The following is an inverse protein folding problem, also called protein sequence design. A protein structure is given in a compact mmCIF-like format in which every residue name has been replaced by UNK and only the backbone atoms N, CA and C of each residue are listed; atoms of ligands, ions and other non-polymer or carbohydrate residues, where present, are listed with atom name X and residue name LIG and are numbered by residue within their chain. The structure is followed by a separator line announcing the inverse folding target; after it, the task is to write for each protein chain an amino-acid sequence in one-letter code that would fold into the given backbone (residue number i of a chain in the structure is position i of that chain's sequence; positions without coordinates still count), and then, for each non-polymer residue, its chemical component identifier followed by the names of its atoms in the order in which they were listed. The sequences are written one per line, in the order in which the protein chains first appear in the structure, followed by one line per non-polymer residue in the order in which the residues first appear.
data_IF_441514999668
#
_entry.id   IF_441514999668
#
_cell.length_a   1.000
_cell.length_b   1.000
_cell.length_c   1.000
_cell.angle_alpha   90.00
_cell.angle_beta   90.00
_cell.angle_gamma   90.00
#
_symmetry.space_group_name_H-M   'P 1'
#
loop_
_entity.id
_entity.type
_entity.pdbx_description
1 polymer ?
#
# COMPACT_ATOMS: atom_id res chain seq x y z
N UNK A 1 37.93 -7.68 1.63
CA UNK A 1 37.00 -7.07 0.27
C UNK A 1 36.00 -6.67 0.86
N UNK A 2 34.76 -5.77 0.27
CA UNK A 2 33.33 -5.59 0.73
C UNK A 2 32.41 -6.11 -0.06
N UNK A 3 32.04 -7.21 0.25
CA UNK A 3 30.63 -7.80 -0.18
C UNK A 3 29.99 -6.80 -0.87
N UNK A 4 29.71 -6.83 -2.20
CA UNK A 4 28.43 -5.48 -3.12
C UNK A 4 26.77 -5.96 -2.95
N UNK A 5 26.16 -6.14 -2.02
CA UNK A 5 25.11 -6.57 -1.42
C UNK A 5 24.43 -6.10 -2.57
N UNK A 6 24.37 -4.94 -3.48
CA UNK A 6 23.07 -5.04 -5.11
C UNK A 6 23.02 -5.64 -5.82
N UNK A 7 24.43 -6.75 -5.75
CA UNK A 7 23.93 -8.43 -6.80
C UNK A 7 23.88 -9.87 -6.09
N UNK A 8 23.59 -9.59 -4.60
CA UNK A 8 22.79 -10.37 -3.52
C UNK A 8 21.25 -10.50 -3.90
N UNK A 9 20.85 -11.35 -3.81
CA UNK A 9 19.84 -12.10 -4.31
C UNK A 9 18.72 -11.67 -2.97
N UNK A 10 17.52 -11.35 -2.68
CA UNK A 10 16.85 -11.66 -1.09
C UNK A 10 17.08 -12.68 -0.65
N UNK A 11 17.17 -13.98 -0.75
CA UNK A 11 17.58 -14.77 -0.38
C UNK A 11 18.94 -14.78 0.19
N UNK A 12 19.74 -14.49 -0.03
CA UNK A 12 21.31 -13.84 0.48
C UNK A 12 20.89 -12.73 1.45
N UNK A 13 20.34 -11.82 0.88
CA UNK A 13 20.34 -10.49 1.91
C UNK A 13 19.57 -11.12 3.20
N UNK A 14 18.88 -12.22 2.88
CA UNK A 14 17.70 -12.54 4.29
C UNK A 14 19.15 -13.46 5.07
N UNK A 15 19.58 -14.15 4.49
CA UNK A 15 20.78 -14.92 4.94
C UNK A 15 21.45 -14.02 5.85
N UNK A 16 22.29 -13.15 5.03
CA UNK A 16 23.17 -12.03 6.00
C UNK A 16 22.79 -11.40 7.05
N UNK A 17 21.34 -11.01 7.06
CA UNK A 17 20.64 -10.10 8.30
C UNK A 17 20.66 -11.62 9.41
N UNK A 18 20.27 -12.60 8.95
CA UNK A 18 20.69 -13.42 10.52
C UNK A 18 21.64 -13.72 11.07
N UNK A 19 23.04 -13.36 10.21
CA UNK A 19 23.83 -12.98 10.95
C UNK A 19 24.64 -12.39 11.49
N UNK A 20 23.31 -11.39 11.43
CA UNK A 20 23.55 -10.39 12.16
C UNK A 20 24.16 -8.56 11.40
N UNK A 21 24.65 -8.80 10.21
CA UNK A 21 24.48 -7.92 9.32
C UNK A 21 23.66 -6.60 8.87
N UNK A 22 23.72 -5.28 9.75
CA UNK A 22 23.00 -4.68 9.41
C UNK A 22 22.59 -3.53 7.86
N UNK A 23 23.97 -3.67 6.97
CA UNK A 23 24.05 -3.04 5.78
C UNK A 23 23.32 -3.74 5.01
N UNK A 24 22.48 -5.28 5.60
CA UNK A 24 21.36 -5.22 4.38
C UNK A 24 19.87 -4.66 4.68
N UNK A 25 19.87 -4.47 5.73
CA UNK A 25 18.65 -3.57 5.86
C UNK A 25 18.30 -2.46 5.09
N UNK A 26 19.52 -2.05 4.63
CA UNK A 26 19.44 -0.44 3.87
C UNK A 26 19.46 -1.43 2.76
N UNK A 27 19.98 -2.08 2.05
CA UNK A 27 19.88 -2.88 0.53
C UNK A 27 18.48 -3.29 0.31
N UNK A 28 17.24 -4.03 1.26
CA UNK A 28 15.72 -3.93 1.21
C UNK A 28 15.09 -2.76 1.02
N UNK A 29 15.34 -1.46 1.94
CA UNK A 29 14.84 -0.47 2.11
C UNK A 29 15.17 0.23 0.69
N UNK A 30 16.66 0.35 0.09
CA UNK A 30 16.66 0.65 -1.41
C UNK A 30 15.88 0.16 -2.09
N UNK A 31 15.76 -1.18 -2.55
CA UNK A 31 14.87 -1.95 -3.06
C UNK A 31 13.32 -1.90 -2.78
N UNK A 32 13.15 -1.76 -1.36
CA UNK A 32 11.53 -2.19 -2.10
C UNK A 32 10.52 -0.97 -1.51
N UNK A 33 11.13 0.07 -1.01
CA UNK A 33 10.64 1.63 0.19
C UNK A 33 9.77 1.85 -1.02
N UNK A 34 10.06 2.03 -2.10
CA UNK A 34 9.14 3.18 -2.98
C UNK A 34 8.28 2.17 -3.32
N UNK A 35 8.50 0.83 -3.99
CA UNK A 35 7.02 0.03 -4.40
C UNK A 35 5.91 0.21 -3.08
N UNK A 36 6.49 -0.63 -1.65
CA UNK A 36 5.67 -0.17 -0.44
C UNK A 36 5.25 0.91 -0.19
N UNK A 37 5.55 2.17 -0.43
CA UNK A 37 5.28 3.46 -0.14
C UNK A 37 4.12 3.43 -1.44
N UNK A 38 4.22 3.24 -2.65
CA UNK A 38 3.05 3.74 -3.80
C UNK A 38 1.81 2.30 -3.29
N UNK A 39 2.34 1.66 -3.03
CA UNK A 39 0.93 0.22 -2.41
C UNK A 39 0.51 0.86 -1.19
N UNK A 40 0.84 1.24 -0.39
CA UNK A 40 0.08 1.45 0.85
C UNK A 40 -0.71 3.19 0.48
N UNK A 41 0.11 4.10 -0.02
CA UNK A 41 -0.58 5.45 -0.68
C UNK A 41 -1.57 5.28 -1.73
N UNK A 42 -1.53 4.02 -2.82
CA UNK A 42 -3.11 3.51 -3.20
C UNK A 42 -4.37 3.22 -2.38
N UNK A 43 -3.89 2.56 -1.06
CA UNK A 43 -4.51 2.31 0.06
C UNK A 43 -5.29 3.89 0.70
N UNK A 44 -4.48 4.16 1.52
CA UNK A 44 -5.09 5.33 2.29
C UNK A 44 -5.26 6.95 1.99
N UNK A 45 -4.60 7.16 0.82
CA UNK A 45 -5.08 8.21 0.04
C UNK A 45 -3.84 9.83 0.40
N UNK A 46 -3.30 9.60 1.79
CA UNK A 46 -2.57 10.08 2.61
C UNK A 46 -1.09 9.94 2.33
N UNK A 47 -0.45 11.05 2.47
CA UNK A 47 1.01 10.60 2.22
C UNK A 47 1.67 10.32 3.30
N UNK A 48 1.36 11.03 4.72
CA UNK A 48 2.15 10.72 5.48
C UNK A 48 1.68 9.92 6.35
N UNK A 49 0.42 9.36 6.27
CA UNK A 49 -0.22 8.03 6.45
C UNK A 49 0.59 6.89 6.13
N UNK A 50 0.42 7.31 4.46
CA UNK A 50 1.42 6.36 3.90
C UNK A 50 3.03 5.88 4.05
N UNK A 51 3.45 7.28 4.42
CA UNK A 51 5.02 6.86 5.05
C UNK A 51 5.37 6.41 6.39
N UNK A 52 4.73 6.79 7.15
CA UNK A 52 4.37 6.30 8.67
C UNK A 52 4.17 4.36 8.56
N UNK A 53 2.98 4.17 8.09
CA UNK A 53 2.84 3.04 7.78
C UNK A 53 3.59 1.59 6.53
N UNK A 54 4.56 2.77 6.02
CA UNK A 54 5.75 2.26 4.95
C UNK A 54 6.52 1.75 6.34
N UNK A 55 7.01 2.64 7.22
CA UNK A 55 8.17 2.02 8.36
C UNK A 55 7.20 1.08 8.85
N UNK A 56 5.80 1.65 9.43
CA UNK A 56 5.51 -0.27 10.36
C UNK A 56 5.78 -1.02 9.51
N UNK A 57 5.56 -1.22 8.55
CA UNK A 57 5.56 -2.58 7.29
C UNK A 57 7.39 -3.05 7.46
N UNK A 58 8.18 -2.01 7.32
CA UNK A 58 9.56 -2.57 7.42
C UNK A 58 9.70 -3.32 8.64
N UNK A 59 9.60 -2.59 9.71
CA UNK A 59 10.09 -3.05 11.00
C UNK A 59 9.63 -4.21 11.62
N UNK A 60 8.07 -4.14 11.09
CA UNK A 60 7.30 -6.08 11.52
C UNK A 60 7.82 -6.62 10.42
N UNK A 61 8.38 -6.18 9.25
CA UNK A 61 9.40 -7.13 8.25
C UNK A 61 10.44 -7.27 8.81
N UNK A 62 11.33 -6.70 9.28
CA UNK A 62 12.77 -6.88 9.51
C UNK A 62 12.60 -7.77 10.97
N UNK A 63 11.68 -7.31 11.96
CA UNK A 63 11.39 -7.94 12.92
C UNK A 63 10.89 -9.95 12.77
N UNK A 64 10.11 -10.08 11.65
CA UNK A 64 9.96 -11.26 10.83
C UNK A 64 10.90 -11.94 10.01
N UNK A 65 11.59 -10.96 9.51
CA UNK A 65 12.41 -11.51 8.66
C UNK A 65 13.25 -13.29 8.79
N UNK A 66 13.61 -13.60 10.13
CA UNK A 66 13.89 -15.01 10.56
C UNK A 66 12.83 -15.53 10.14
N UNK A 67 11.34 -15.58 9.32
CA UNK A 67 10.34 -16.42 8.69
C UNK A 67 10.14 -16.60 7.55
N UNK A 68 11.31 -15.48 6.58
CA UNK A 68 10.71 -15.09 5.38
C UNK A 68 11.71 -15.93 4.47
N UNK A 69 10.86 -16.93 3.39
CA UNK A 69 10.92 -17.94 2.53
C UNK A 69 11.97 -17.12 1.63
N UNK A 70 13.83 -17.33 1.87
CA UNK A 70 14.18 -16.88 0.38
C UNK A 70 13.87 -17.20 -0.77
N UNK A 71 13.34 -18.37 -1.28
CA UNK A 71 13.07 -19.16 -2.35
C UNK A 71 11.63 -18.00 -3.12
N UNK A 72 11.12 -17.19 -2.30
CA UNK A 72 9.92 -16.66 -2.43
C UNK A 72 10.33 -15.10 -2.59
N UNK A 73 9.98 -14.21 -3.86
CA UNK A 73 10.28 -12.59 -3.88
C UNK A 73 9.57 -12.03 -2.94
N UNK A 74 10.91 -11.14 -1.98
CA UNK A 74 10.74 -10.43 -1.01
C UNK A 74 9.73 -9.55 -1.04
N UNK A 75 9.62 -9.30 -2.22
CA UNK A 75 7.99 -7.92 -2.70
C UNK A 75 6.84 -8.35 -2.34
N UNK A 76 6.55 -9.77 -2.39
CA UNK A 76 5.70 -10.39 -2.41
C UNK A 76 5.18 -10.47 -0.73
N UNK A 77 6.05 -11.00 -0.13
CA UNK A 77 6.01 -10.85 1.41
C UNK A 77 6.06 -9.70 2.18
N UNK A 78 6.82 -8.71 2.07
CA UNK A 78 6.82 -7.55 2.71
C UNK A 78 5.77 -6.77 1.87
N UNK A 79 5.06 -7.07 0.51
CA UNK A 79 3.59 -6.30 0.10
C UNK A 79 2.54 -7.19 0.87
N UNK A 80 2.76 -8.12 1.77
CA UNK A 80 1.68 -8.72 2.38
C UNK A 80 1.64 -7.96 3.52
N UNK A 81 2.65 -7.86 4.51
CA UNK A 81 2.77 -6.93 5.64
C UNK A 81 1.80 -5.73 5.36
N UNK A 82 2.85 -5.16 4.46
CA UNK A 82 2.30 -3.52 4.15
C UNK A 82 0.45 -3.33 3.85
N UNK A 83 -0.20 -4.63 3.26
CA UNK A 83 -1.57 -4.77 3.33
C UNK A 83 -2.51 -4.98 4.14
N UNK A 84 -1.67 -5.67 5.20
CA UNK A 84 -2.62 -6.13 6.55
C UNK A 84 -2.16 -4.78 7.57
N UNK A 85 -0.95 -4.32 7.44
CA UNK A 85 -1.03 -2.72 8.24
C UNK A 85 -2.26 -1.60 7.48
N UNK A 86 -2.48 -1.41 6.22
CA UNK A 86 -3.50 -0.70 5.37
C UNK A 86 -5.01 -1.50 6.33
N UNK A 87 -4.93 -2.84 6.15
CA UNK A 87 -6.62 -3.65 6.70
C UNK A 87 -6.59 -2.86 8.07
N UNK A 88 -5.34 -2.88 9.20
CA UNK A 88 -5.54 -2.00 10.20
C UNK A 88 -5.67 -0.80 10.62
N UNK A 89 -5.18 -0.26 9.74
CA UNK A 89 -5.63 1.46 9.96
C UNK A 89 -6.71 1.80 9.42
N UNK A 90 -7.42 0.94 8.21
CA UNK A 90 -8.40 1.61 7.94
C UNK A 90 -9.52 0.96 9.49
N UNK A 91 -9.32 -0.48 9.50
CA UNK A 91 -10.66 -0.48 11.02
C UNK A 91 -10.26 0.07 11.93
N UNK A 92 -9.04 0.57 12.53
CA UNK A 92 -8.50 2.14 13.60
C UNK A 92 -9.48 2.99 12.96
N UNK A 93 -9.62 3.58 11.77
CA UNK A 93 -10.38 4.78 11.16
C UNK A 93 -11.28 4.52 11.25
N UNK A 94 -12.06 3.75 10.68
CA UNK A 94 -13.54 3.61 10.79
C UNK A 94 -14.21 3.16 12.09
N UNK A 95 -13.35 2.76 13.44
CA UNK A 95 -13.82 2.92 14.81
C UNK A 95 -13.76 4.43 15.18
N UNK A 96 -12.63 5.17 14.90
CA UNK A 96 -12.57 6.88 15.04
C UNK A 96 -14.05 7.24 14.65
N UNK A 97 -13.77 7.14 14.02
CA UNK A 97 -15.19 7.79 12.95
C UNK A 97 -16.42 7.40 13.42
N UNK A 98 -16.98 6.12 14.04
CA UNK A 98 -18.01 5.61 14.61
C UNK A 98 -17.83 6.67 15.80
N UNK A 99 -16.96 6.83 16.38
CA UNK A 99 -17.08 7.05 18.06
C UNK A 99 -17.34 8.92 17.57
N UNK A 100 -16.75 9.49 16.91
CA UNK A 100 -16.32 10.55 16.76
C UNK A 100 -18.66 11.36 16.25
N UNK A 101 -18.60 10.40 15.77
CA UNK A 101 -20.65 10.16 14.98
C UNK A 101 -21.35 10.79 16.26
N UNK A 102 -20.64 9.34 17.08
CA UNK A 102 -21.87 9.15 18.58
C UNK A 102 -21.74 10.00 19.34
N UNK A 103 -20.27 10.41 19.96
CA UNK A 103 -19.88 11.46 20.93
C UNK A 103 -19.33 12.29 20.04
N UNK A 104 -20.40 13.94 19.64
CA UNK A 104 -19.88 14.86 18.57
C UNK A 104 -19.33 15.89 19.93
N UNK A 105 -18.13 15.74 20.12
CA UNK A 105 -17.40 16.74 21.06
C UNK A 105 -16.95 17.76 19.67
N UNK A 106 -17.45 19.15 20.58
CA UNK A 106 -17.78 20.17 19.83
C UNK A 106 -15.51 20.14 19.47
N UNK A 107 -15.33 20.41 18.13
CA UNK A 107 -13.83 21.07 17.82
C UNK A 107 -13.07 20.00 17.27
N UNK A 108 -13.56 18.69 17.06
CA UNK A 108 -13.03 17.52 16.09
C UNK A 108 -12.96 18.95 14.63
N UNK A 109 -12.42 19.36 14.20
CA UNK A 109 -11.87 19.90 12.79
C UNK A 109 -11.20 18.41 12.15
N UNK A 110 -11.87 17.83 11.03
CA UNK A 110 -11.67 17.37 10.28
C UNK A 110 -10.29 18.11 9.29
N UNK A 111 -9.26 17.39 9.71
CA UNK A 111 -8.41 18.99 8.50
C UNK A 111 -7.68 17.35 7.33
N UNK A 112 -8.47 18.17 6.74
CA UNK A 112 -8.27 17.88 4.49
C UNK A 112 -6.92 18.46 5.12
N UNK A 113 -6.14 17.59 4.45
CA UNK A 113 -4.70 18.14 4.33
C UNK A 113 -5.26 18.35 2.76
N UNK A 114 -4.97 20.21 2.07
CA UNK A 114 -4.79 20.43 1.43
C UNK A 114 -3.42 21.12 1.23
N UNK A 115 -2.43 20.61 0.45
CA UNK A 115 -1.42 21.22 0.27
C UNK A 115 -1.59 21.97 -1.42
N UNK A 116 -1.88 23.30 -1.53
CA UNK A 116 -1.16 23.76 -3.05
C UNK A 116 0.23 24.29 -3.22
N UNK A 117 0.80 23.05 -4.47
CA UNK A 117 2.06 23.46 -4.72
C UNK A 117 1.74 24.38 -6.29
N UNK A 118 2.34 24.72 -6.66
CA UNK A 118 1.65 26.14 -7.79
C UNK A 118 2.49 25.67 -9.17
N UNK A 119 1.59 25.72 -10.44
CA UNK A 119 1.87 26.31 -11.56
C UNK A 119 2.59 24.94 -12.57
N UNK A 120 1.90 24.83 -13.71
CA UNK A 120 1.88 24.05 -14.70
C UNK A 120 1.09 22.68 -14.92
N UNK A 121 0.83 22.30 -13.73
CA UNK A 121 0.06 20.63 -14.18
C UNK A 121 -1.10 20.33 -13.46
N UNK A 122 -2.11 21.53 -13.40
CA UNK A 122 -2.72 21.76 -12.62
C UNK A 122 -3.99 20.92 -12.92
N UNK A 123 -4.35 20.50 -14.41
CA UNK A 123 -5.10 20.00 -14.82
C UNK A 123 -5.02 18.37 -14.94
N UNK A 124 -3.97 17.65 -14.76
CA UNK A 124 -3.38 16.46 -14.36
C UNK A 124 -3.57 16.17 -13.09
N UNK A 125 -2.74 16.76 -12.16
CA UNK A 125 -3.08 17.04 -10.40
C UNK A 125 -4.37 16.92 -10.38
N UNK A 126 -5.40 17.76 -10.62
CA UNK A 126 -6.80 17.82 -10.48
C UNK A 126 -7.53 16.34 -10.36
N UNK A 127 -6.92 15.77 -11.86
CA UNK A 127 -7.42 14.27 -12.28
C UNK A 127 -7.14 13.45 -11.71
N UNK A 128 -5.71 12.96 -10.92
CA UNK A 128 -5.52 12.30 -10.50
C UNK A 128 -5.52 12.20 -8.69
N UNK A 129 -6.22 13.94 -8.90
CA UNK A 129 -6.89 14.05 -6.93
C UNK A 129 -8.13 13.19 -6.74
N UNK A 130 -8.70 13.12 -8.40
CA UNK A 130 -10.16 12.82 -8.28
C UNK A 130 -10.08 11.55 -8.33
N UNK A 131 -8.91 10.95 -8.91
CA UNK A 131 -8.77 9.41 -9.38
C UNK A 131 -8.72 8.63 -7.35
N UNK A 132 -7.84 9.24 -6.87
CA UNK A 132 -7.15 8.84 -5.54
C UNK A 132 -8.85 9.27 -4.67
N UNK A 133 -9.70 10.27 -4.71
CA UNK A 133 -10.80 10.07 -3.70
C UNK A 133 -11.73 9.16 -4.40
N UNK A 134 -11.89 8.66 -5.70
CA UNK A 134 -12.62 7.52 -6.15
C UNK A 134 -12.48 6.58 -5.82
N UNK A 135 -10.88 6.27 -5.80
CA UNK A 135 -10.10 4.91 -4.89
C UNK A 135 -10.60 4.64 -3.47
N UNK A 136 -10.34 6.09 -2.60
CA UNK A 136 -10.58 6.01 -1.06
C UNK A 136 -12.24 5.49 -0.94
N UNK A 137 -13.32 5.79 -1.96
CA UNK A 137 -14.41 5.53 -1.17
C UNK A 137 -14.72 3.93 -1.74
N UNK A 138 -13.94 3.18 -2.73
CA UNK A 138 -14.10 1.98 -3.15
C UNK A 138 -14.17 0.87 -1.35
N UNK A 139 -14.88 -0.06 -1.57
CA UNK A 139 -14.51 -0.96 -0.68
C UNK A 139 -13.18 -1.83 -0.28
N UNK A 140 -12.57 -2.30 0.66
CA UNK A 140 -11.31 -2.27 0.85
C UNK A 140 -10.78 -3.26 -0.21
N UNK A 141 -11.37 -4.61 -0.39
CA UNK A 141 -11.42 -5.74 -0.96
C UNK A 141 -11.24 -5.79 -2.60
N UNK A 142 -12.17 -3.90 -3.23
CA UNK A 142 -12.14 -4.05 -4.74
C UNK A 142 -10.85 -3.45 -4.51
N UNK A 143 -10.51 -2.58 -3.93
CA UNK A 143 -9.70 -1.41 -4.01
C UNK A 143 -7.86 -2.42 -4.00
N UNK A 144 -7.75 -3.11 -2.97
CA UNK A 144 -6.61 -3.41 -2.86
C UNK A 144 -6.38 -4.83 -4.32
N UNK A 145 -7.65 -5.28 -4.57
CA UNK A 145 -7.11 -5.87 -6.08
C UNK A 145 -6.90 -4.66 -7.38
N UNK A 146 -7.28 -3.81 -7.07
CA UNK A 146 -7.31 -2.45 -8.30
C UNK A 146 -5.70 -2.02 -7.72
N UNK A 147 -5.25 -1.74 -6.44
CA UNK A 147 -3.77 -0.98 -6.50
C UNK A 147 -2.95 -2.33 -6.60
N UNK A 148 -3.15 -3.87 -6.51
CA UNK A 148 -1.95 -4.48 -6.73
C UNK A 148 -1.69 -5.06 -8.23
N UNK A 149 -2.99 -5.15 -8.92
CA UNK A 149 -3.24 -5.34 -10.62
C UNK A 149 -2.64 -4.20 -11.10
N UNK A 150 -3.16 -2.49 -11.07
CA UNK A 150 -3.10 -1.51 -11.44
C UNK A 150 -1.93 -0.43 -11.28
N UNK A 151 -1.59 -0.27 -9.98
CA UNK A 151 -0.35 -0.05 -9.69
C UNK A 151 0.92 -0.59 -10.10
N UNK A 152 0.74 -1.69 -8.88
CA UNK A 152 1.97 -2.47 -8.73
C UNK A 152 2.33 -3.23 -9.79
N UNK A 153 1.19 -4.01 -10.86
CA UNK A 153 1.65 -4.86 -11.79
C UNK A 153 1.96 -5.90 -11.63
N UNK A 154 1.59 -6.43 -10.41
CA UNK A 154 1.32 -7.64 -9.49
C UNK A 154 0.57 -8.41 -10.78
N UNK A 155 0.76 -10.34 -11.47
CA UNK A 155 0.07 -11.06 -12.03
C UNK A 155 -0.71 -10.98 -11.36
N UNK A 156 -2.00 -12.05 -11.88
CA UNK A 156 -3.37 -12.23 -10.94
C UNK A 156 -2.82 -13.62 -10.19
N UNK A 157 -2.10 -14.32 -10.82
CA UNK A 157 -1.46 -15.71 -9.58
C UNK A 157 -1.11 -14.75 -8.47
N UNK A 158 0.09 -13.79 -8.40
CA UNK A 158 0.91 -13.32 -7.37
C UNK A 158 0.21 -12.11 -6.27
N UNK A 159 -1.17 -11.57 -7.10
CA UNK A 159 -2.24 -11.28 -6.74
C UNK A 159 -2.86 -12.01 -5.37
N UNK A 160 -3.48 -13.13 -6.30
CA UNK A 160 -4.16 -14.32 -5.70
C UNK A 160 -3.46 -14.68 -4.23
N UNK A 161 -2.20 -15.12 -4.64
CA UNK A 161 -1.16 -15.20 -3.42
C UNK A 161 -1.02 -14.86 -2.15
N UNK A 162 -0.77 -12.97 -2.68
CA UNK A 162 -0.38 -11.98 -1.42
C UNK A 162 -1.72 -12.01 -0.71
N UNK A 163 -3.41 -12.06 -1.21
CA UNK A 163 -4.82 -11.52 -1.05
C UNK A 163 -5.16 -13.03 -0.19
N UNK A 164 -4.29 -14.00 -0.04
CA UNK A 164 -5.12 -15.61 -0.12
C UNK A 164 -6.25 -16.15 -0.41
N UNK A 165 -6.74 -15.93 -1.66
CA UNK A 165 -7.86 -15.93 -2.55
C UNK A 165 -7.44 -16.34 -3.96
N UNK A 166 -8.89 -16.80 -4.20
CA UNK A 166 -8.63 -17.40 -5.44
C UNK A 166 -8.05 -16.66 -6.71
N UNK A 167 -7.87 -17.14 -8.07
CA UNK A 167 -7.78 -16.03 -9.19
C UNK A 167 -8.59 -15.74 -9.33
N UNK A 168 -9.74 -16.48 -9.99
CA UNK A 168 -11.11 -16.24 -9.96
C UNK A 168 -12.13 -15.24 -9.42
N UNK A 169 -11.62 -14.95 -8.09
CA UNK A 169 -12.00 -14.26 -7.14
C UNK A 169 -10.96 -12.62 -7.44
N UNK A 170 -9.70 -12.64 -7.89
CA UNK A 170 -8.69 -11.82 -8.24
C UNK A 170 -9.75 -11.06 -9.16
N UNK A 171 -10.11 -11.96 -10.42
CA UNK A 171 -10.65 -10.95 -11.92
C UNK A 171 -11.93 -10.61 -11.12
N UNK A 172 -12.84 -11.31 -10.73
CA UNK A 172 -14.06 -11.02 -10.56
C UNK A 172 -14.10 -9.60 -9.69
N UNK A 173 -12.96 -9.16 -8.73
CA UNK A 173 -12.48 -8.32 -7.55
C UNK A 173 -12.47 -7.08 -8.55
N UNK A 174 -11.42 -7.15 -9.30
CA UNK A 174 -10.93 -6.51 -10.41
C UNK A 174 -11.93 -5.54 -11.49
N UNK A 175 -12.42 -6.50 -12.04
CA UNK A 175 -14.28 -6.44 -12.95
C UNK A 175 -14.64 -5.20 -12.13
N UNK A 176 -15.03 -5.71 -11.12
CA UNK A 176 -16.19 -5.05 -10.26
C UNK A 176 -15.62 -4.10 -9.37
N UNK A 177 -14.26 -3.65 -9.62
CA UNK A 177 -13.34 -2.45 -8.98
C UNK A 177 -13.18 -1.26 -9.92
N UNK A 178 -12.95 -2.13 -11.40
CA UNK A 178 -13.17 -1.00 -12.22
C UNK A 178 -14.87 -0.32 -12.72
N UNK A 179 -15.57 -1.28 -12.77
CA UNK A 179 -17.32 -0.54 -12.89
C UNK A 179 -17.57 0.45 -11.88
N UNK A 180 -17.10 0.13 -10.56
CA UNK A 180 -17.63 1.18 -9.66
C UNK A 180 -16.67 2.13 -9.90
N UNK A 181 -15.04 2.15 -10.00
CA UNK A 181 -14.42 3.46 -9.82
C UNK A 181 -14.81 4.02 -11.29
N UNK A 182 -14.89 3.35 -12.81
CA UNK A 182 -15.67 4.71 -13.72
C UNK A 182 -17.25 4.83 -13.06
N UNK A 183 -18.18 4.46 -12.42
CA UNK A 183 -19.05 5.19 -12.38
C UNK A 183 -18.72 6.35 -11.02
N UNK A 184 -17.83 5.97 -10.80
CA UNK A 184 -17.61 7.19 -9.65
C UNK A 184 -16.81 8.19 -10.64
N UNK A 185 -16.19 8.01 -11.59
CA UNK A 185 -15.55 9.24 -12.31
C UNK A 185 -16.38 9.85 -13.07
N UNK A 186 -17.17 9.30 -13.59
CA UNK A 186 -18.02 9.82 -14.67
C UNK A 186 -19.46 10.59 -13.97
N UNK A 187 -19.74 10.15 -12.31
CA UNK A 187 -21.04 10.98 -11.92
C UNK A 187 -20.42 12.06 -11.22
N UNK A 188 -19.16 12.26 -11.31
CA UNK A 188 -18.62 13.47 -10.54
C UNK A 188 -18.43 14.98 -11.81
N UNK A 189 -18.78 14.34 -12.64
CA UNK A 189 -18.87 15.49 -14.11
C UNK A 189 -20.20 16.33 -14.63
N UNK A 190 -20.96 16.13 -13.83
CA UNK A 190 -22.42 16.91 -13.55
C UNK A 190 -22.34 18.60 -12.91
#
# INVERSE_FOLDING_TARGET
MSLDLSRCSDGELAALARTGRQDVYREFLARYKAPVFRLIRGHVGDADEAMDLTQESFVAGFAALARYDGERPFRIWISRIAINKCRDWARRRAVRAFFARALPLEGAHDVASEEPAPDVQAGDRAELARVRAAMAVLPQNLREVLVLRGVEELSQSETAELLNVSEKTVETRLYRARAKLRALLDGGRE
#
